data_IF_953310594818
#
_entry.id   IF_953310594818
#
_cell.length_a   1.000
_cell.length_b   1.000
_cell.length_c   1.000
_cell.angle_alpha   90.00
_cell.angle_beta   90.00
_cell.angle_gamma   90.00
#
_symmetry.space_group_name_H-M   'P 1'
#
loop_
_entity.id
_entity.type
_entity.pdbx_description
1 polymer ?
#
# COMPACT_ATOMS: atom_id res chain seq x y z
N UNK A 1 2.01 8.60 8.10
CA UNK A 1 0.24 8.31 8.38
C UNK A 1 -0.15 8.13 9.61
N UNK A 2 1.10 7.10 10.45
CA UNK A 2 1.16 7.30 11.62
C UNK A 2 1.27 8.58 12.85
N UNK A 3 1.68 9.38 11.98
CA UNK A 3 2.37 10.39 13.19
C UNK A 3 1.15 11.84 12.96
N UNK A 4 0.44 11.22 11.53
CA UNK A 4 -1.07 12.22 11.31
C UNK A 4 -2.37 11.62 12.67
N UNK A 5 -2.12 10.62 12.69
CA UNK A 5 -3.12 9.69 13.92
C UNK A 5 -3.85 9.23 13.03
N UNK A 6 -4.05 9.25 11.57
CA UNK A 6 -4.80 8.23 11.12
C UNK A 6 -4.89 7.03 11.07
N UNK A 7 -3.89 6.38 11.41
CA UNK A 7 -3.71 4.74 12.25
C UNK A 7 -2.82 4.95 13.03
N UNK A 8 -3.58 4.10 13.78
CA UNK A 8 -3.26 3.58 15.19
C UNK A 8 -2.63 2.61 14.95
N UNK A 9 -1.15 2.72 15.97
CA UNK A 9 -0.26 1.49 15.85
C UNK A 9 -0.40 0.85 17.37
N UNK A 10 -0.49 -0.35 17.43
CA UNK A 10 -0.60 -1.80 18.77
C UNK A 10 0.06 -1.40 19.42
N UNK A 11 0.65 -1.27 20.63
CA UNK A 11 1.57 -0.51 21.36
C UNK A 11 2.61 -1.42 21.32
N UNK A 12 2.30 -2.89 21.38
CA UNK A 12 3.64 -3.91 21.02
C UNK A 12 4.63 -3.15 19.51
N UNK A 13 3.72 -2.85 18.47
CA UNK A 13 4.53 -2.11 17.71
C UNK A 13 5.29 -0.84 17.70
N UNK A 14 4.85 -0.07 18.46
CA UNK A 14 5.11 1.26 19.34
C UNK A 14 6.36 0.91 19.84
N UNK A 15 6.32 0.24 20.93
CA UNK A 15 7.62 -0.43 21.60
C UNK A 15 8.89 -0.49 21.01
N UNK A 16 8.76 -1.52 19.86
CA UNK A 16 9.36 -2.20 18.94
C UNK A 16 10.03 -0.95 18.25
N UNK A 17 9.47 -0.19 17.67
CA UNK A 17 9.32 1.26 16.93
C UNK A 17 10.73 2.73 17.50
N UNK A 18 10.36 2.44 19.03
CA UNK A 18 10.86 3.48 20.08
C UNK A 18 12.52 2.76 20.00
N UNK A 19 12.72 1.76 19.86
CA UNK A 19 13.82 0.95 19.95
C UNK A 19 15.05 0.91 18.77
N UNK A 20 14.35 1.56 17.57
CA UNK A 20 14.85 1.73 16.41
C UNK A 20 16.13 2.66 16.11
N UNK A 21 17.46 2.33 16.62
CA UNK A 21 18.54 2.85 16.18
C UNK A 21 19.62 2.64 14.73
N UNK A 22 18.42 1.33 14.27
CA UNK A 22 19.45 0.99 13.23
C UNK A 22 18.92 -0.36 12.64
N UNK A 23 19.43 -0.66 11.14
CA UNK A 23 18.39 -1.40 10.27
C UNK A 23 17.78 -3.00 10.81
N UNK A 24 19.09 -3.77 11.60
CA UNK A 24 18.43 -4.59 12.27
C UNK A 24 17.13 -4.53 13.25
N UNK A 25 16.85 -3.44 13.52
CA UNK A 25 15.53 -3.09 14.57
C UNK A 25 14.09 -3.15 13.69
N UNK A 26 14.01 -2.87 12.40
CA UNK A 26 12.64 -2.68 11.58
C UNK A 26 12.93 -4.55 11.76
N UNK A 27 13.03 -5.43 11.64
CA UNK A 27 12.83 -6.76 11.29
C UNK A 27 12.24 -7.14 12.35
N UNK A 28 12.65 -6.52 13.64
CA UNK A 28 11.73 -6.95 15.18
C UNK A 28 11.08 -6.00 15.29
N UNK A 29 10.45 -4.74 14.75
CA UNK A 29 9.25 -4.33 14.52
C UNK A 29 8.43 -5.04 13.21
N UNK A 30 8.81 -5.34 12.52
CA UNK A 30 7.96 -6.44 11.69
C UNK A 30 7.70 -7.70 12.35
N UNK A 31 8.36 -8.32 12.85
CA UNK A 31 8.24 -9.41 13.66
C UNK A 31 7.34 -9.23 14.48
N UNK A 32 6.93 -8.04 15.46
CA UNK A 32 5.79 -7.69 16.35
C UNK A 32 4.65 -7.58 16.23
N UNK A 33 4.76 -7.16 14.93
CA UNK A 33 3.58 -6.51 14.35
C UNK A 33 2.83 -8.04 13.61
N UNK A 34 3.59 -8.89 12.84
CA UNK A 34 3.75 -10.32 12.76
C UNK A 34 2.72 -11.50 13.77
N UNK A 35 3.28 -10.69 15.21
CA UNK A 35 3.04 -11.99 15.97
C UNK A 35 1.59 -11.36 16.72
N UNK A 36 1.19 -9.94 16.51
CA UNK A 36 -0.19 -9.55 16.53
C UNK A 36 -1.28 -10.04 15.67
N UNK A 37 -0.85 -9.91 14.12
CA UNK A 37 -2.06 -10.66 13.41
C UNK A 37 -2.32 -11.73 13.63
N UNK A 38 -1.40 -12.78 14.02
CA UNK A 38 -1.62 -14.20 14.33
C UNK A 38 -2.56 -14.62 15.14
N UNK A 39 -2.97 -13.52 16.16
CA UNK A 39 -3.78 -12.96 16.90
C UNK A 39 -5.00 -12.81 17.06
N UNK A 40 -5.02 -12.42 15.54
CA UNK A 40 -6.66 -11.29 15.18
C UNK A 40 -7.67 -12.42 14.42
N UNK A 41 -8.70 -12.39 14.96
CA UNK A 41 -9.27 -13.45 14.32
C UNK A 41 -9.86 -13.20 12.74
N UNK A 42 -10.27 -12.10 12.42
CA UNK A 42 -10.21 -12.04 11.09
C UNK A 42 -9.10 -12.53 10.38
N UNK A 43 -7.92 -12.29 10.48
CA UNK A 43 -6.71 -12.84 9.66
C UNK A 43 -6.51 -14.37 9.76
N UNK A 44 -6.76 -14.75 11.46
CA UNK A 44 -6.54 -16.26 11.09
C UNK A 44 -7.69 -16.82 9.98
N UNK A 45 -8.87 -16.43 10.44
CA UNK A 45 -9.47 -16.82 9.14
C UNK A 45 -9.28 -16.60 7.83
N UNK A 46 -9.05 -15.63 7.41
CA UNK A 46 -8.53 -15.08 6.13
C UNK A 46 -7.06 -16.18 5.46
N UNK A 47 -6.17 -16.25 6.08
CA UNK A 47 -5.15 -17.54 6.49
C UNK A 47 -5.73 -18.69 6.09
N UNK A 48 -6.49 -19.07 6.96
CA UNK A 48 -7.26 -20.71 6.86
C UNK A 48 -8.27 -20.72 5.96
N UNK A 49 -8.98 -19.88 5.20
CA UNK A 49 -9.53 -19.44 3.60
C UNK A 49 -8.96 -19.88 2.52
N UNK A 50 -7.52 -19.18 2.73
CA UNK A 50 -6.66 -18.91 1.74
C UNK A 50 -5.39 -19.20 1.69
N UNK A 51 -5.04 -20.05 1.12
CA UNK A 51 -3.43 -20.49 0.81
C UNK A 51 -2.62 -19.55 0.56
N UNK A 52 -1.49 -19.58 0.90
CA UNK A 52 -0.35 -18.68 0.66
C UNK A 52 -0.53 -16.78 0.69
N UNK A 53 -1.44 -16.17 1.70
CA UNK A 53 -2.02 -15.77 2.39
C UNK A 53 -0.80 -15.08 3.63
N UNK A 54 0.02 -13.97 3.56
CA UNK A 54 1.22 -13.81 4.19
C UNK A 54 0.75 -12.15 4.63
N UNK A 55 1.36 -12.13 5.72
CA UNK A 55 1.26 -10.33 6.20
C UNK A 55 1.86 -9.52 4.71
N UNK A 56 2.93 -10.02 4.05
CA UNK A 56 3.17 -9.14 2.66
C UNK A 56 2.17 -8.52 1.78
N UNK A 57 1.05 -9.98 1.85
CA UNK A 57 -0.12 -9.66 0.80
C UNK A 57 -1.34 -8.47 1.10
N UNK A 58 -0.76 -8.17 2.67
CA UNK A 58 -1.60 -6.69 2.78
C UNK A 58 -1.05 -6.02 1.70
N UNK A 59 0.51 -5.82 1.78
CA UNK A 59 1.53 -4.67 0.93
C UNK A 59 0.59 -4.49 -0.65
N UNK A 60 0.73 -6.17 -0.96
CA UNK A 60 0.06 -6.14 -2.46
C UNK A 60 -1.68 -5.58 -2.60
N UNK A 61 -2.15 -5.88 -1.73
CA UNK A 61 -3.42 -5.70 -1.65
C UNK A 61 -4.13 -4.05 -1.79
N UNK A 62 -3.01 -3.10 -1.04
CA UNK A 62 -3.06 -1.83 -1.02
C UNK A 62 -2.60 -1.43 -2.52
N UNK A 63 -1.59 -2.17 -3.08
CA UNK A 63 -1.08 -1.63 -4.46
C UNK A 63 -2.45 -2.18 -5.37
N UNK A 64 -2.95 -3.13 -5.76
CA UNK A 64 -4.05 -3.53 -5.91
C UNK A 64 -4.92 -2.66 -6.08
N UNK A 65 -5.90 -1.87 -4.48
CA UNK A 65 -6.69 -1.03 -4.35
C UNK A 65 -6.55 0.03 -4.63
N UNK A 66 -5.35 0.61 -5.26
CA UNK A 66 -4.81 1.82 -5.56
C UNK A 66 -4.73 1.62 -7.15
N UNK A 67 -4.52 0.96 -7.86
CA UNK A 67 -5.04 0.71 -9.28
C UNK A 67 -6.28 0.02 -10.02
N UNK A 68 -6.98 -0.29 -9.46
CA UNK A 68 -7.75 -1.43 -9.75
C UNK A 68 -9.12 -1.16 -8.99
N UNK A 69 -9.19 -1.23 -7.82
CA UNK A 69 -10.70 -0.74 -7.20
C UNK A 69 -10.63 0.31 -7.09
N UNK A 70 -10.15 1.43 -6.81
CA UNK A 70 -10.64 3.10 -6.99
C UNK A 70 -11.13 3.71 -8.29
N UNK A 71 -12.25 4.51 -7.91
CA UNK A 71 -12.32 5.27 -9.14
C UNK A 71 -11.55 6.34 -9.67
N UNK A 72 -10.68 6.83 -8.59
CA UNK A 72 -10.12 7.90 -8.60
C UNK A 72 -8.73 6.83 -8.37
N UNK A 73 -7.90 6.03 -9.76
CA UNK A 73 -7.07 5.11 -9.45
C UNK A 73 -5.61 6.76 -8.82
N UNK A 74 -4.63 6.09 -7.93
CA UNK A 74 -3.36 7.16 -7.48
C UNK A 74 -3.00 6.72 -8.53
N UNK A 75 -2.24 7.88 -9.16
CA UNK A 75 -1.19 7.99 -9.84
C UNK A 75 0.24 7.05 -9.44
N UNK A 76 1.14 6.01 -10.35
CA UNK A 76 1.82 5.23 -10.10
C UNK A 76 3.18 5.68 -9.06
N UNK A 77 3.21 6.87 -9.31
CA UNK A 77 4.55 7.68 -8.93
C UNK A 77 3.96 7.71 -7.39
N UNK A 78 2.99 8.30 -7.43
CA UNK A 78 2.41 8.53 -5.75
C UNK A 78 2.25 7.16 -4.78
N UNK A 79 1.85 6.02 -5.68
CA UNK A 79 1.32 5.02 -5.34
C UNK A 79 3.47 4.39 -4.64
N UNK A 80 4.01 4.66 -5.38
CA UNK A 80 5.76 4.05 -5.42
C UNK A 80 6.31 4.52 -4.31
N UNK A 81 5.84 5.76 -4.16
CA UNK A 81 6.59 6.84 -3.16
C UNK A 81 5.92 6.63 -2.04
N UNK A 82 4.37 6.43 -1.80
CA UNK A 82 3.76 6.05 -0.20
C UNK A 82 4.11 4.60 0.37
N UNK A 83 4.98 3.66 -0.90
CA UNK A 83 4.88 2.29 -0.29
C UNK A 83 6.29 2.60 -0.77
N UNK A 84 7.14 3.27 -0.63
CA UNK A 84 8.61 3.61 0.06
C UNK A 84 9.36 2.73 -1.26
N UNK A 85 8.91 2.73 -2.16
CA UNK A 85 10.10 1.95 -3.12
C UNK A 85 9.91 3.15 -4.60
N UNK A 86 10.94 3.03 -5.69
CA UNK A 86 11.39 3.94 -7.08
C UNK A 86 9.82 3.05 -7.79
N UNK A 87 9.46 4.18 -8.47
CA UNK A 87 8.73 4.12 -10.07
C UNK A 87 8.96 2.63 -10.45
N UNK A 88 9.98 2.58 -10.70
CA UNK A 88 10.66 1.07 -11.78
C UNK A 88 10.28 0.38 -10.73
N UNK A 89 10.51 -0.03 -9.50
CA UNK A 89 10.16 -1.18 -8.18
C UNK A 89 8.67 -1.46 -8.62
N UNK A 90 7.98 -0.40 -8.40
CA UNK A 90 6.47 -0.83 -8.27
C UNK A 90 6.11 -1.22 -9.94
N UNK A 91 6.28 -0.12 -11.16
CA UNK A 91 6.32 -1.46 -12.35
C UNK A 91 6.47 -2.42 -12.50
N UNK A 92 7.50 -3.08 -12.12
CA UNK A 92 8.19 -4.89 -12.02
C UNK A 92 7.00 -5.57 -11.35
N UNK A 93 6.93 -4.73 -9.95
CA UNK A 93 5.97 -5.64 -9.62
C UNK A 93 3.86 -5.83 -9.59
N UNK A 94 3.86 -4.62 -10.03
CA UNK A 94 2.63 -3.87 -10.25
C UNK A 94 1.67 -3.36 -11.25
N UNK A 95 2.83 -3.20 -12.53
CA UNK A 95 2.92 -3.13 -13.55
C UNK A 95 1.63 -3.47 -14.27
N UNK A 96 1.05 -4.46 -14.02
CA UNK A 96 -0.10 -5.15 -14.86
C UNK A 96 -1.30 -4.71 -14.20
N UNK A 97 -1.17 -3.34 -13.63
CA UNK A 97 -2.68 -3.37 -12.89
C UNK A 97 -2.60 -1.81 -12.98
N UNK A 98 -1.66 -1.54 -13.52
CA UNK A 98 -1.62 -0.18 -14.17
C UNK A 98 -1.65 -0.02 -15.90
N UNK A 99 -2.99 -0.54 -16.03
CA UNK A 99 -3.51 -0.60 -17.56
C UNK A 99 -3.98 0.26 -18.49
N UNK A 100 -3.99 0.25 -19.45
CA UNK A 100 -4.87 1.02 -20.80
C UNK A 100 -6.27 1.81 -20.28
N UNK A 101 -7.06 1.13 -19.83
CA UNK A 101 -8.45 2.01 -18.82
C UNK A 101 -7.52 3.01 -17.66
N UNK A 102 -6.69 2.83 -17.06
CA UNK A 102 -6.14 3.43 -15.91
C UNK A 102 -5.42 5.01 -17.23
N UNK A 103 -4.63 4.54 -18.12
CA UNK A 103 -4.29 5.91 -19.12
C UNK A 103 -5.23 6.14 -19.93
N UNK A 104 -6.21 5.68 -20.44
CA UNK A 104 -7.26 6.53 -21.34
C UNK A 104 -8.11 7.73 -20.07
N UNK A 105 -8.13 7.14 -18.73
CA UNK A 105 -8.83 7.75 -18.17
C UNK A 105 -8.09 9.05 -17.22
N UNK A 106 -7.07 9.21 -17.72
CA UNK A 106 -5.94 10.19 -17.52
C UNK A 106 -6.11 10.94 -18.48
N UNK A 107 -5.53 10.50 -19.85
CA UNK A 107 -5.99 11.17 -21.22
C UNK A 107 -7.11 12.00 -21.24
N UNK A 108 -8.34 11.72 -20.72
CA UNK A 108 -9.69 12.07 -20.35
C UNK A 108 -9.44 13.08 -19.65
N UNK A 109 -9.07 13.40 -18.51
CA UNK A 109 -9.37 13.95 -17.41
C UNK A 109 -8.18 15.51 -17.79
N UNK A 110 -7.19 15.00 -18.91
CA UNK A 110 -6.63 16.22 -19.23
C UNK A 110 -6.64 17.07 -20.13
N UNK A 111 -7.77 16.07 -21.28
CA UNK A 111 -8.41 17.19 -21.79
C UNK A 111 -9.43 17.54 -21.57
N UNK A 112 -10.08 17.15 -20.40
CA UNK A 112 -11.20 18.33 -19.93
C UNK A 112 -10.67 19.04 -19.17
N UNK A 113 -9.96 19.26 -18.30
CA UNK A 113 -8.93 20.43 -17.84
C UNK A 113 -8.37 21.37 -19.15
N UNK A 114 -7.83 20.70 -20.45
CA UNK A 114 -7.96 21.85 -21.21
C UNK A 114 -8.58 22.76 -21.88
N UNK A 115 -9.48 21.96 -21.95
CA UNK A 115 -11.25 22.55 -22.31
C UNK A 115 -11.56 23.70 -21.57
N UNK A 116 -11.56 23.22 -20.12
CA UNK A 116 -12.06 24.28 -18.90
C UNK A 116 -10.96 25.42 -18.86
N UNK A 117 -9.83 25.22 -19.44
CA UNK A 117 -8.95 26.57 -19.67
C UNK A 117 -9.23 27.28 -20.79
N UNK A 118 -9.61 26.92 -21.57
CA UNK A 118 -9.85 27.72 -22.84
C UNK A 118 -11.21 28.52 -22.78
N UNK A 119 -12.37 27.97 -22.31
CA UNK A 119 -13.32 28.89 -21.77
C UNK A 119 -13.33 29.70 -20.52
#
# INVERSE_FOLDING_TARGET
LYESGLVKMPAAVLNEISKVEDKGTFQQVGHAFGQLLKRYEPWKNLVRSNEGVTPYSLRHSWAYRCHVCSNNALHVRTAAALMGHTVAVHMKHYGSWVDEASLEAAVERYNEGLVAVQQ
#
